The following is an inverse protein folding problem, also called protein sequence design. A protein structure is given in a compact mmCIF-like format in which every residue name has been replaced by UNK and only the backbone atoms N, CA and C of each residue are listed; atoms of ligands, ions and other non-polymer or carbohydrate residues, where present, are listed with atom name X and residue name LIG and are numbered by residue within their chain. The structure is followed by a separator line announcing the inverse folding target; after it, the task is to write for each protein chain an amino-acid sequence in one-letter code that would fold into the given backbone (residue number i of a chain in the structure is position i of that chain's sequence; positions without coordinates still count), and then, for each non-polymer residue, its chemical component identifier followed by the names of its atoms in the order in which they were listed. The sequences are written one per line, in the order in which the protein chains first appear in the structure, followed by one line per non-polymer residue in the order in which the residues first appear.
data_IF_831917902306
#
_entry.id   IF_831917902306
#
_cell.length_a   1.000
_cell.length_b   1.000
_cell.length_c   1.000
_cell.angle_alpha   90.00
_cell.angle_beta   90.00
_cell.angle_gamma   90.00
#
_symmetry.space_group_name_H-M   'P 1'
#
loop_
_entity.id
_entity.type
_entity.pdbx_description
1 polymer ?
#
# COMPACT_ATOMS: atom_id res chain seq x y z
N UNK A 1 23.94 8.96 1.97
CA UNK A 1 23.42 7.30 1.40
C UNK A 1 22.23 7.22 2.23
N UNK A 2 20.90 7.41 1.60
CA UNK A 2 19.80 7.47 2.28
C UNK A 2 19.02 5.95 1.45
N UNK A 3 19.62 4.96 2.03
CA UNK A 3 18.62 3.71 2.15
C UNK A 3 19.66 2.51 2.71
N UNK A 4 20.41 2.18 3.92
CA UNK A 4 20.97 1.38 4.06
C UNK A 4 19.34 0.12 4.89
N UNK A 5 19.19 -0.28 4.44
CA UNK A 5 18.36 -1.66 4.49
C UNK A 5 18.56 -1.29 5.99
N UNK A 6 17.29 -1.37 7.34
CA UNK A 6 17.44 -1.59 8.61
C UNK A 6 17.80 -2.78 9.09
N UNK A 7 18.59 -3.63 8.47
CA UNK A 7 18.79 -5.39 9.06
C UNK A 7 19.30 -4.90 10.35
N UNK A 8 19.81 -3.70 11.09
CA UNK A 8 20.76 -3.77 12.06
C UNK A 8 19.87 -3.99 13.48
N UNK A 9 18.44 -2.75 13.34
CA UNK A 9 17.60 -2.74 14.72
C UNK A 9 16.66 -4.17 14.59
N UNK A 10 16.40 -4.76 13.14
CA UNK A 10 15.29 -5.72 12.95
C UNK A 10 15.31 -6.79 14.32
N UNK A 11 14.99 -7.13 14.52
CA UNK A 11 14.23 -8.18 15.94
C UNK A 11 15.05 -9.43 15.14
N UNK A 12 16.32 -9.93 15.71
CA UNK A 12 16.75 -11.12 14.72
C UNK A 12 16.22 -12.18 15.55
N UNK A 13 15.35 -13.02 14.72
CA UNK A 13 14.89 -14.30 14.63
C UNK A 13 15.68 -15.24 14.53
N UNK A 14 15.97 -17.08 15.01
CA UNK A 14 16.72 -17.42 15.03
C UNK A 14 16.13 -18.69 13.81
N UNK A 15 14.84 -18.40 13.10
CA UNK A 15 14.50 -19.01 11.97
C UNK A 15 14.10 -17.90 11.10
N UNK A 16 15.37 -18.10 10.09
CA UNK A 16 15.27 -17.69 8.32
C UNK A 16 15.19 -15.87 8.52
N UNK A 17 15.75 -15.48 7.33
CA UNK A 17 15.69 -14.33 6.73
C UNK A 17 14.45 -13.25 6.68
N UNK A 18 13.52 -13.05 7.62
CA UNK A 18 12.66 -12.01 7.54
C UNK A 18 12.95 -10.77 6.83
N UNK A 19 12.61 -10.68 5.70
CA UNK A 19 13.15 -9.46 4.56
C UNK A 19 11.95 -8.26 5.40
N UNK A 20 12.16 -7.29 6.29
CA UNK A 20 11.21 -6.17 6.68
C UNK A 20 11.24 -5.17 5.49
N UNK A 21 9.44 -5.39 4.75
CA UNK A 21 9.47 -4.22 4.30
C UNK A 21 9.93 -3.27 4.87
N UNK A 22 10.47 -2.03 4.84
CA UNK A 22 10.38 -0.55 5.52
C UNK A 22 8.61 0.35 5.52
N UNK A 23 8.34 -0.07 6.64
CA UNK A 23 6.70 0.35 6.62
C UNK A 23 6.71 2.12 7.69
N UNK A 24 7.97 2.80 6.60
CA UNK A 24 8.09 3.99 7.13
C UNK A 24 8.32 5.38 5.93
N UNK A 25 8.06 6.30 6.37
CA UNK A 25 8.25 7.50 5.21
C UNK A 25 10.04 8.06 5.82
N UNK A 26 10.85 7.99 5.52
CA UNK A 26 11.92 8.39 5.36
C UNK A 26 12.60 9.98 4.72
N UNK A 27 12.50 10.96 5.34
CA UNK A 27 12.99 12.11 4.86
C UNK A 27 14.22 12.30 3.67
N UNK A 28 13.97 12.76 2.81
CA UNK A 28 15.35 12.86 1.93
C UNK A 28 16.33 14.15 2.62
N UNK A 29 17.56 13.38 2.77
CA UNK A 29 18.15 14.40 3.34
C UNK A 29 19.67 14.73 2.24
N UNK A 30 20.06 15.93 2.40
CA UNK A 30 21.29 16.10 1.26
C UNK A 30 21.74 16.64 2.34
N UNK A 31 23.26 16.63 2.09
CA UNK A 31 24.73 16.65 3.09
C UNK A 31 24.82 17.88 2.60
N UNK A 32 26.67 18.45 3.27
CA UNK A 32 27.26 19.44 2.98
C UNK A 32 27.36 19.89 1.86
N UNK A 33 28.01 18.38 0.98
CA UNK A 33 28.30 18.12 -0.36
C UNK A 33 27.65 18.72 -1.43
N UNK A 34 26.27 18.65 -0.81
CA UNK A 34 25.51 19.13 -2.30
C UNK A 34 25.12 20.60 -2.35
N UNK A 35 25.70 21.48 -0.77
CA UNK A 35 25.87 23.00 -1.28
C UNK A 35 26.67 23.49 -1.43
N UNK A 36 27.98 22.43 -1.52
CA UNK A 36 29.63 22.96 -1.86
C UNK A 36 29.62 22.61 -3.74
N UNK A 37 28.58 21.37 -4.09
CA UNK A 37 28.40 21.10 -5.45
C UNK A 37 27.68 22.20 -6.42
N UNK A 38 26.54 23.37 -5.62
CA UNK A 38 25.67 23.97 -6.31
C UNK A 38 26.86 25.09 -5.91
N UNK A 39 27.40 25.14 -5.17
CA UNK A 39 28.01 26.35 -5.26
C UNK A 39 29.36 26.55 -6.77
N UNK A 40 30.12 25.25 -6.84
CA UNK A 40 31.33 25.26 -7.92
C UNK A 40 30.47 25.26 -8.82
N UNK A 41 29.42 24.88 -9.01
CA UNK A 41 28.92 24.79 -10.46
C UNK A 41 28.08 26.07 -10.44
N UNK A 42 28.00 27.39 -10.39
CA UNK A 42 27.86 28.77 -10.16
C UNK A 42 29.02 29.43 -10.14
N UNK A 43 29.94 29.55 -9.48
CA UNK A 43 31.12 29.57 -9.29
C UNK A 43 32.32 29.29 -10.49
N UNK A 44 32.41 28.63 -10.48
CA UNK A 44 33.35 27.73 -12.08
C UNK A 44 32.68 28.15 -13.48
N UNK A 45 31.32 27.98 -13.62
CA UNK A 45 30.68 27.55 -14.83
C UNK A 45 29.25 28.25 -14.86
N UNK A 46 29.01 29.60 -15.18
CA UNK A 46 27.99 30.34 -15.04
C UNK A 46 26.94 29.22 -16.46
N UNK A 47 27.27 28.99 -17.44
CA UNK A 47 26.44 28.13 -18.52
C UNK A 47 26.06 26.86 -17.97
N UNK A 48 26.89 25.78 -17.54
CA UNK A 48 26.29 24.78 -16.58
C UNK A 48 25.45 25.14 -15.48
N UNK A 49 25.44 26.12 -14.58
CA UNK A 49 24.33 26.70 -13.96
C UNK A 49 23.20 27.07 -14.48
N UNK A 50 22.96 27.54 -15.34
CA UNK A 50 21.73 27.69 -15.91
C UNK A 50 21.01 26.21 -16.62
N UNK A 51 22.19 25.82 -17.10
CA UNK A 51 21.57 24.57 -17.39
C UNK A 51 20.58 23.06 -16.19
N UNK A 52 21.98 23.40 -15.58
CA UNK A 52 21.25 23.03 -13.87
C UNK A 52 20.01 23.14 -13.09
N UNK A 53 19.83 24.42 -13.51
CA UNK A 53 18.03 25.15 -13.17
C UNK A 53 16.84 24.72 -13.94
N UNK A 54 17.47 24.11 -14.74
CA UNK A 54 16.00 23.92 -15.97
C UNK A 54 16.12 22.53 -15.56
N UNK A 55 17.20 21.78 -15.35
CA UNK A 55 16.77 20.58 -14.68
C UNK A 55 16.41 20.45 -13.59
N UNK A 56 16.51 20.77 -12.72
CA UNK A 56 15.85 20.95 -11.20
C UNK A 56 14.29 21.79 -11.38
N UNK A 57 13.71 22.54 -12.34
CA UNK A 57 12.65 22.42 -12.73
C UNK A 57 11.72 21.67 -13.91
N UNK A 58 12.44 20.70 -14.47
CA UNK A 58 11.98 19.88 -14.97
C UNK A 58 12.03 18.42 -13.85
N UNK A 59 12.87 18.58 -12.58
CA UNK A 59 12.69 17.47 -11.94
C UNK A 59 11.34 17.76 -10.77
N UNK A 60 10.88 18.89 -10.65
CA UNK A 60 9.89 19.15 -9.72
C UNK A 60 8.76 18.61 -10.53
N UNK A 61 8.83 19.00 -11.99
CA UNK A 61 7.70 18.26 -12.51
C UNK A 61 7.44 16.88 -12.64
N UNK A 62 8.28 16.11 -12.65
CA UNK A 62 8.48 14.69 -12.84
C UNK A 62 8.04 14.18 -11.29
N UNK A 63 8.37 15.06 -10.70
CA UNK A 63 8.27 14.29 -9.37
C UNK A 63 6.49 14.86 -9.07
N UNK A 64 6.04 15.54 -9.14
CA UNK A 64 4.83 15.87 -9.07
C UNK A 64 4.00 14.98 -9.58
N UNK A 65 4.22 14.64 -11.30
CA UNK A 65 3.69 13.81 -12.23
C UNK A 65 3.41 12.16 -11.39
N UNK A 66 4.99 12.00 -11.10
CA UNK A 66 4.86 10.47 -10.06
C UNK A 66 3.62 10.78 -8.91
N UNK A 67 3.96 11.58 -8.07
CA UNK A 67 2.70 11.72 -6.69
C UNK A 67 1.55 11.67 -7.34
N UNK A 68 0.94 12.06 -8.25
CA UNK A 68 -0.54 12.09 -8.67
C UNK A 68 -0.89 11.08 -9.52
N UNK A 69 0.31 10.12 -10.06
CA UNK A 69 -0.09 9.15 -10.42
C UNK A 69 -0.30 8.09 -9.26
N UNK A 70 0.57 7.88 -7.98
CA UNK A 70 0.61 7.41 -6.97
C UNK A 70 -0.98 7.85 -6.47
N UNK A 71 -1.36 8.97 -6.30
CA UNK A 71 -2.50 9.09 -5.74
C UNK A 71 -3.57 8.83 -6.45
N UNK A 72 -3.69 8.75 -7.58
CA UNK A 72 -4.55 8.39 -9.32
C UNK A 72 -4.33 6.51 -8.17
N UNK A 73 -3.46 5.96 -8.21
CA UNK A 73 -3.42 4.10 -8.28
C UNK A 73 -4.21 3.97 -6.94
N UNK A 74 -3.50 5.00 -5.97
CA UNK A 74 -4.31 4.83 -4.50
C UNK A 74 -5.63 4.93 -4.51
N UNK A 75 -5.90 5.78 -5.03
CA UNK A 75 -7.72 6.48 -5.19
C UNK A 75 -8.05 4.55 -6.12
N UNK A 76 -7.89 4.36 -6.79
CA UNK A 76 -8.19 3.22 -7.77
C UNK A 76 -8.44 1.64 -6.67
N UNK A 77 -7.12 1.44 -5.46
CA UNK A 77 -7.27 0.65 -4.60
C UNK A 77 -8.55 0.79 -3.66
N UNK A 78 -8.62 1.79 -3.18
CA UNK A 78 -9.98 2.31 -2.41
C UNK A 78 -11.17 2.18 -2.84
N UNK A 79 -11.16 2.54 -4.37
CA UNK A 79 -12.77 2.30 -5.04
C UNK A 79 -13.00 0.75 -5.22
N UNK A 80 -11.74 -0.04 -5.34
CA UNK A 80 -11.89 -1.66 -5.21
C UNK A 80 -12.26 -1.85 -4.24
N UNK A 81 -11.58 -2.09 -2.75
CA UNK A 81 -11.72 -1.45 -1.21
C UNK A 81 -13.67 -1.77 -0.82
N UNK A 82 -13.64 -0.31 -1.45
CA UNK A 82 -15.48 -0.52 -1.36
C UNK A 82 -15.86 -1.00 -1.44
N UNK A 83 -16.07 -1.44 -3.06
CA UNK A 83 -16.98 -1.90 -3.68
C UNK A 83 -16.94 -3.78 -3.31
N UNK A 84 -15.99 -3.90 -2.56
CA UNK A 84 -15.71 -5.20 -2.03
C UNK A 84 -16.53 -5.57 -0.51
N UNK A 85 -16.53 -4.27 0.13
CA UNK A 85 -16.90 -4.15 1.45
C UNK A 85 -18.95 -3.99 0.93
N UNK A 86 -19.19 -3.16 -0.15
CA UNK A 86 -20.30 -3.63 -0.62
C UNK A 86 -20.70 -4.69 -0.73
N UNK A 87 -20.43 -5.80 -1.94
CA UNK A 87 -20.35 -7.00 -1.75
C UNK A 87 -20.25 -8.00 -0.59
N UNK A 88 -19.59 -7.56 0.17
CA UNK A 88 -19.76 -8.58 1.52
C UNK A 88 -20.69 -7.93 2.19
N UNK A 89 -21.58 -6.35 2.27
CA UNK A 89 -22.28 -6.34 3.42
C UNK A 89 -23.56 -7.16 2.28
N UNK A 90 -23.71 -7.54 0.99
CA UNK A 90 -24.71 -8.12 0.54
C UNK A 90 -24.42 -9.68 0.99
N UNK A 91 -23.61 -9.97 1.19
CA UNK A 91 -23.20 -11.53 1.86
C UNK A 91 -23.88 -11.49 2.70
N UNK A 92 -23.30 -10.70 3.63
CA UNK A 92 -23.90 -10.79 5.57
C UNK A 92 -25.35 -10.63 5.23
N UNK A 93 -25.75 -9.66 4.30
CA UNK A 93 -27.76 -9.25 4.69
C UNK A 93 -28.41 -11.15 3.74
N UNK A 94 -27.85 -11.60 2.92
CA UNK A 94 -28.25 -12.93 3.20
C UNK A 94 -28.22 -13.94 3.54
N UNK A 95 -26.81 -14.03 4.01
CA UNK A 95 -26.51 -15.22 5.54
C UNK A 95 -27.64 -14.83 6.54
N UNK A 96 -27.38 -13.85 7.38
CA UNK A 96 -28.00 -13.14 8.18
C UNK A 96 -29.93 -13.59 8.22
N UNK A 97 -30.66 -13.88 7.37
CA UNK A 97 -31.53 -14.69 6.55
C UNK A 97 -32.24 -16.05 7.05
N UNK A 98 -30.94 -16.44 6.87
CA UNK A 98 -31.24 -17.78 6.77
C UNK A 98 -30.59 -18.63 7.78
N UNK A 99 -29.34 -18.14 8.69
CA UNK A 99 -28.45 -18.68 9.73
C UNK A 99 -28.07 -16.82 11.07
N UNK A 100 -28.08 -17.42 12.17
CA UNK A 100 -27.43 -16.65 12.98
C UNK A 100 -25.88 -16.36 12.49
N UNK A 101 -25.64 -15.30 12.14
CA UNK A 101 -24.55 -15.06 11.33
C UNK A 101 -23.63 -14.73 13.29
N UNK A 102 -22.54 -14.94 13.02
CA UNK A 102 -21.56 -14.02 14.40
C UNK A 102 -21.51 -12.97 14.36
N UNK A 103 -21.72 -12.37 15.49
CA UNK A 103 -22.01 -10.78 15.90
C UNK A 103 -20.85 -10.18 15.62
N UNK A 104 -19.77 -10.51 16.15
CA UNK A 104 -18.59 -10.14 16.00
C UNK A 104 -18.29 -9.81 14.20
N UNK A 105 -18.77 -10.68 13.14
CA UNK A 105 -18.32 -10.54 12.00
C UNK A 105 -19.09 -8.97 11.28
N UNK A 106 -21.06 -9.64 11.85
CA UNK A 106 -21.70 -8.40 11.51
C UNK A 106 -21.39 -6.92 11.86
N UNK A 107 -20.62 -7.37 13.29
CA UNK A 107 -20.17 -5.63 13.70
C UNK A 107 -18.98 -4.74 13.30
N UNK A 108 -18.12 -5.64 12.72
CA UNK A 108 -17.01 -5.47 11.57
C UNK A 108 -17.49 -5.11 10.48
N UNK A 109 -18.70 -5.79 9.76
CA UNK A 109 -18.88 -5.10 8.55
C UNK A 109 -19.52 -4.17 8.40
N UNK A 110 -20.30 -3.93 9.83
CA UNK A 110 -20.73 -2.62 10.03
C UNK A 110 -19.97 -1.49 10.20
N UNK A 111 -18.85 -1.01 10.97
CA UNK A 111 -17.58 -0.49 10.95
C UNK A 111 -17.46 -0.15 9.71
N UNK A 112 -16.78 -1.21 8.89
CA UNK A 112 -16.70 -0.67 7.59
C UNK A 112 -17.49 -0.03 6.94
N UNK A 113 -18.53 -0.10 6.96
CA UNK A 113 -19.76 0.32 6.09
C UNK A 113 -20.35 1.67 6.90
N UNK A 114 -19.43 2.12 7.67
CA UNK A 114 -19.61 3.22 8.74
C UNK A 114 -18.83 4.31 7.98
N UNK A 115 -17.87 3.58 7.04
CA UNK A 115 -16.29 4.66 6.10
C UNK A 115 -15.43 4.09 6.51
N UNK A 116 -14.24 3.41 5.56
CA UNK A 116 -13.17 3.28 6.39
C UNK A 116 -12.02 4.43 5.89
N UNK A 117 -11.45 4.76 6.49
CA UNK A 117 -10.35 5.51 6.86
C UNK A 117 -9.29 5.27 6.29
N UNK A 118 -9.17 5.10 4.78
CA UNK A 118 -8.01 4.89 3.84
C UNK A 118 -7.11 5.65 3.70
N UNK A 119 -5.83 5.05 4.13
CA UNK A 119 -4.65 6.41 4.24
C UNK A 119 -3.58 5.54 3.85
N UNK A 120 -1.99 6.34 2.93
CA UNK A 120 -1.17 5.22 2.51
C UNK A 120 -0.46 4.27 3.79
N UNK A 121 -0.79 4.84 4.87
CA UNK A 121 -0.26 4.16 6.26
C UNK A 121 -1.00 2.69 6.81
N UNK A 122 -2.22 2.69 6.89
CA UNK A 122 -3.30 1.76 6.85
C UNK A 122 -4.37 1.24 5.99
N UNK A 123 -3.85 1.77 4.37
CA UNK A 123 -4.45 1.17 4.00
C UNK A 123 -4.22 -0.62 3.70
N UNK A 124 -3.06 -0.74 3.67
CA UNK A 124 -2.65 -2.46 3.46
C UNK A 124 -3.13 -3.25 4.85
N UNK A 125 -3.39 -2.72 5.60
CA UNK A 125 -3.67 -3.40 6.98
C UNK A 125 -5.40 -4.00 7.01
N UNK A 126 -6.23 -2.32 6.53
CA UNK A 126 -7.68 -2.49 6.37
C UNK A 126 -7.93 -3.68 5.16
N UNK A 127 -7.40 -3.54 4.23
CA UNK A 127 -7.38 -4.86 3.08
C UNK A 127 -7.11 -5.99 3.67
N UNK A 128 -6.08 -6.33 4.53
CA UNK A 128 -5.96 -7.56 4.84
C UNK A 128 -7.27 -8.09 5.86
N UNK A 129 -8.04 -7.00 6.64
CA UNK A 129 -8.69 -7.03 7.99
C UNK A 129 -10.08 -7.64 6.62
N UNK A 130 -10.93 -6.62 5.57
CA UNK A 130 -11.50 -7.21 4.90
C UNK A 130 -11.40 -8.77 4.24
N UNK A 131 -10.03 -9.26 3.50
CA UNK A 131 -9.61 -10.38 3.25
C UNK A 131 -9.80 -11.24 4.33
N UNK A 132 -9.77 -11.20 5.53
CA UNK A 132 -9.57 -11.90 6.76
C UNK A 132 -11.39 -12.31 7.33
N UNK A 133 -12.33 -11.15 7.22
CA UNK A 133 -13.62 -11.16 6.86
C UNK A 133 -14.51 -12.26 6.05
N UNK A 134 -13.96 -11.87 4.93
CA UNK A 134 -14.17 -12.54 3.62
C UNK A 134 -14.24 -13.81 3.82
N UNK A 135 -13.19 -14.15 4.49
CA UNK A 135 -12.70 -15.93 4.66
C UNK A 135 -13.74 -15.88 5.74
N UNK A 136 -13.60 -15.54 6.73
CA UNK A 136 -14.80 -15.93 7.94
C UNK A 136 -16.15 -16.01 7.48
N UNK A 137 -17.00 -15.49 6.82
CA UNK A 137 -17.93 -15.26 5.64
C UNK A 137 -18.03 -17.14 5.15
N UNK A 138 -16.79 -16.63 4.20
CA UNK A 138 -16.55 -18.34 3.00
C UNK A 138 -17.00 -19.52 4.23
N UNK A 139 -16.15 -19.64 5.64
CA UNK A 139 -16.20 -20.56 6.47
C UNK A 139 -17.73 -20.88 6.81
N UNK A 140 -18.43 -19.82 7.37
CA UNK A 140 -19.83 -19.69 7.69
C UNK A 140 -20.88 -20.86 6.46
N UNK A 141 -20.49 -20.08 5.12
CA UNK A 141 -21.43 -20.60 3.79
C UNK A 141 -20.89 -22.08 3.95
N UNK A 142 -20.23 -22.35 4.06
CA UNK A 142 -19.38 -24.09 3.78
C UNK A 142 -19.82 -25.28 4.64
N UNK A 143 -20.64 -24.17 5.97
CA UNK A 143 -20.98 -25.01 7.07
C UNK A 143 -22.71 -25.36 7.01
N UNK A 144 -23.04 -24.41 5.95
CA UNK A 144 -24.57 -24.80 5.52
C UNK A 144 -24.92 -24.61 4.05
N UNK A 145 -24.99 -26.40 3.78
CA UNK A 145 -25.32 -26.32 2.23
C UNK A 145 -26.50 -25.96 1.41
N UNK A 146 -27.35 -25.44 2.12
CA UNK A 146 -28.73 -24.35 1.66
C UNK A 146 -28.33 -23.16 1.46
N UNK A 147 -27.06 -22.45 2.06
CA UNK A 147 -26.36 -21.25 1.37
C UNK A 147 -25.73 -21.36 0.45
N UNK A 148 -25.04 -22.27 0.43
CA UNK A 148 -24.08 -22.38 -0.65
C UNK A 148 -25.00 -22.92 -2.19
N UNK A 149 -25.54 -23.16 -2.10
CA UNK A 149 -27.13 -23.26 -3.13
C UNK A 149 -27.66 -22.00 -3.52
N UNK A 150 -27.55 -20.76 -2.78
CA UNK A 150 -28.44 -19.69 -2.78
C UNK A 150 -27.53 -18.55 -3.60
N UNK A 151 -28.26 -19.04 -4.96
CA UNK A 151 -27.87 -17.96 -6.74
C UNK A 151 -26.94 -16.94 -6.40
N UNK A 152 -27.96 -15.82 -5.97
CA UNK A 152 -27.20 -14.61 -4.99
C UNK A 152 -25.83 -14.49 -4.41
N UNK A 153 -25.70 -15.65 -3.42
CA UNK A 153 -24.92 -15.40 -2.86
C UNK A 153 -23.59 -15.83 -3.85
N UNK A 154 -23.58 -17.13 -4.34
CA UNK A 154 -22.68 -17.83 -5.36
C UNK A 154 -22.40 -16.63 -5.95
N UNK A 155 -23.28 -15.50 -6.81
CA UNK A 155 -22.72 -14.50 -7.47
C UNK A 155 -21.87 -13.21 -6.61
N UNK A 156 -22.27 -13.03 -5.61
CA UNK A 156 -21.72 -12.48 -4.79
C UNK A 156 -20.31 -12.66 -4.67
N UNK A 157 -20.12 -13.86 -4.05
CA UNK A 157 -18.60 -14.83 -3.99
C UNK A 157 -17.78 -14.59 -5.37
N UNK A 158 -18.64 -15.13 -6.47
CA UNK A 158 -17.48 -14.93 -7.56
C UNK A 158 -17.37 -13.42 -8.19
N UNK A 159 -18.13 -12.18 -7.72
CA UNK A 159 -17.91 -10.80 -7.93
C UNK A 159 -16.89 -10.40 -6.72
N UNK A 160 -16.90 -10.78 -5.21
CA UNK A 160 -16.24 -11.16 -4.56
C UNK A 160 -14.55 -11.61 -4.87
N UNK A 161 -14.24 -12.46 -5.45
CA UNK A 161 -13.25 -13.41 -6.04
C UNK A 161 -12.45 -12.49 -6.93
N UNK A 162 -13.00 -11.91 -8.31
CA UNK A 162 -13.05 -11.25 -9.33
C UNK A 162 -12.36 -9.53 -8.96
N UNK A 163 -13.13 -9.07 -7.89
CA UNK A 163 -12.59 -7.98 -7.09
C UNK A 163 -10.84 -8.26 -6.14
N UNK A 164 -11.37 -9.24 -5.77
CA UNK A 164 -9.51 -9.55 -4.96
C UNK A 164 -8.59 -10.00 -6.14
N UNK A 165 -8.66 -9.85 -7.16
CA UNK A 165 -7.59 -10.37 -8.80
C UNK A 165 -7.59 -8.72 -9.02
N UNK A 166 -8.62 -8.18 -9.25
CA UNK A 166 -8.19 -6.00 -9.43
C UNK A 166 -7.47 -5.66 -8.26
N UNK A 167 -8.10 -6.16 -7.34
CA UNK A 167 -7.16 -5.31 -6.02
C UNK A 167 -5.81 -5.68 -6.02
N UNK A 168 -5.86 -7.58 -6.31
CA UNK A 168 -4.01 -7.86 -6.53
C UNK A 168 -3.31 -6.79 -7.70
N UNK A 169 -3.92 -6.49 -8.78
CA UNK A 169 -3.43 -5.98 -10.17
C UNK A 169 -3.09 -4.55 -9.73
N UNK A 170 -4.25 -3.89 -9.08
CA UNK A 170 -3.63 -2.33 -8.44
C UNK A 170 -3.00 -2.41 -7.99
N UNK A 171 -2.78 -3.24 -7.11
CA UNK A 171 -1.70 -3.36 -5.75
C UNK A 171 -0.19 -3.07 -6.35
N UNK A 172 -0.15 -3.92 -7.22
CA UNK A 172 1.26 -4.24 -8.17
C UNK A 172 1.55 -2.87 -9.09
N UNK A 173 0.72 -2.48 -9.99
CA UNK A 173 0.66 -1.72 -10.51
C UNK A 173 0.97 -0.08 -9.59
N UNK A 174 0.44 -0.17 -8.25
CA UNK A 174 0.80 0.95 -6.82
C UNK A 174 2.02 1.38 -6.53
N UNK A 175 2.98 -0.18 -6.12
CA UNK A 175 3.79 -0.75 -5.66
C UNK A 175 5.19 -0.40 -6.85
N UNK A 176 4.60 -0.72 -8.21
CA UNK A 176 5.65 0.03 -9.06
C UNK A 176 6.35 1.41 -8.80
N UNK A 177 4.75 2.07 -9.21
CA UNK A 177 5.30 3.87 -8.96
C UNK A 177 5.65 3.69 -7.73
N UNK A 178 5.29 3.81 -6.39
CA UNK A 178 5.95 3.84 -5.13
C UNK A 178 7.54 3.14 -5.20
N UNK A 179 7.87 2.53 -6.11
CA UNK A 179 9.09 2.05 -6.39
C UNK A 179 9.79 3.00 -7.26
N UNK A 180 9.30 3.82 -8.43
CA UNK A 180 9.69 4.53 -9.04
C UNK A 180 9.65 6.57 -8.37
N UNK A 181 8.98 6.46 -7.49
CA UNK A 181 9.51 7.47 -6.77
C UNK A 181 10.15 7.30 -5.80
N UNK A 182 10.36 6.12 -4.79
CA UNK A 182 11.18 6.12 -4.15
C UNK A 182 12.89 6.10 -5.03
N UNK A 183 12.91 5.17 -5.71
CA UNK A 183 14.20 5.11 -6.75
C UNK A 183 14.38 7.26 -7.12
N UNK A 184 13.40 7.53 -7.80
CA UNK A 184 13.45 9.21 -8.37
C UNK A 184 14.33 9.75 -7.22
N UNK A 185 13.51 9.98 -6.24
CA UNK A 185 13.72 11.04 -4.90
C UNK A 185 15.14 11.00 -4.68
N UNK A 186 15.72 9.25 -4.43
CA UNK A 186 17.06 9.39 -4.27
C UNK A 186 18.03 9.46 -5.39
N UNK A 187 17.84 9.89 -6.41
CA UNK A 187 18.85 10.06 -7.37
C UNK A 187 19.51 11.22 -7.44
N UNK A 188 20.93 11.08 -7.11
CA UNK A 188 21.77 12.01 -7.09
C UNK A 188 21.79 12.63 -8.95
N UNK A 189 22.30 14.17 -9.03
CA UNK A 189 22.32 15.05 -8.19
C UNK A 189 20.80 15.40 -8.22
N UNK A 190 20.44 16.48 -8.80
CA UNK A 190 19.16 17.02 -9.36
C UNK A 190 18.03 16.69 -8.57
N UNK A 191 17.28 15.62 -8.46
CA UNK A 191 16.32 14.32 -7.90
C UNK A 191 16.66 15.05 -6.57
N UNK A 192 17.77 13.93 -5.63
CA UNK A 192 17.52 14.27 -4.59
C UNK A 192 17.82 15.84 -3.90
N UNK A 193 18.52 16.40 -4.44
CA UNK A 193 18.42 18.06 -4.04
C UNK A 193 16.99 18.69 -3.87
N UNK A 194 16.25 18.40 -5.15
CA UNK A 194 15.00 19.13 -5.12
C UNK A 194 14.10 18.59 -4.32
N UNK A 195 14.14 17.34 -3.71
CA UNK A 195 13.49 16.52 -2.70
C UNK A 195 14.07 16.77 -1.60
N UNK A 196 15.15 17.14 -1.35
CA UNK A 196 15.52 17.55 0.13
C UNK A 196 15.31 19.30 0.57
N UNK A 197 15.49 20.19 -0.49
CA UNK A 197 14.50 21.16 -0.11
C UNK A 197 12.80 21.43 -0.27
N UNK A 198 12.79 20.46 -0.66
CA UNK A 198 10.92 20.23 -0.71
C UNK A 198 10.46 19.61 0.18
N UNK A 199 11.15 18.94 0.95
CA UNK A 199 10.55 18.24 2.52
C UNK A 199 10.07 16.91 1.57
N UNK A 200 10.11 16.19 0.62
CA UNK A 200 9.74 15.44 0.22
C UNK A 200 10.55 13.66 0.57
N UNK A 201 9.44 13.04 1.12
CA UNK A 201 9.68 11.49 1.58
C UNK A 201 9.81 10.48 0.93
N UNK A 202 10.11 9.32 1.87
CA UNK A 202 9.81 7.97 0.45
C UNK A 202 8.08 7.47 0.80
N UNK A 203 7.45 7.11 0.04
CA UNK A 203 6.42 6.44 -0.03
C UNK A 203 6.40 5.00 0.43
N UNK A 204 5.28 4.68 1.22
CA UNK A 204 5.27 2.88 1.98
C UNK A 204 4.23 2.22 0.78
N UNK A 205 4.98 1.06 -0.02
CA UNK A 205 4.59 0.05 -0.51
C UNK A 205 3.51 -0.43 0.12
N UNK A 206 2.43 -0.86 -1.03
CA UNK A 206 1.44 -1.98 0.04
C UNK A 206 2.46 -3.29 -0.14
N UNK A 207 2.40 -3.60 1.65
CA UNK A 207 2.96 -4.83 1.70
C UNK A 207 1.85 -5.43 2.68
N UNK A 208 2.51 -6.46 2.94
CA UNK A 208 1.54 -7.72 4.00
C UNK A 208 2.07 -7.05 5.53
N UNK A 209 0.68 -7.02 5.93
CA UNK A 209 1.29 -7.04 7.47
C UNK A 209 2.10 -7.58 8.43
N UNK A 210 2.47 -7.40 9.16
CA UNK A 210 3.48 -8.33 10.25
C UNK A 210 2.71 -9.41 10.74
N UNK A 211 1.86 -9.20 11.16
CA UNK A 211 0.64 -10.22 11.62
C UNK A 211 -0.08 -10.93 11.05
N UNK A 212 -0.09 -10.80 9.76
CA UNK A 212 -0.34 -11.89 8.04
C UNK A 212 0.83 -12.56 7.67
N UNK A 213 1.42 -11.97 8.16
CA UNK A 213 2.88 -12.83 8.19
C UNK A 213 3.11 -14.12 8.74
N UNK A 214 3.24 -13.48 10.00
CA UNK A 214 3.13 -14.45 11.52
C UNK A 214 2.28 -15.87 11.58
N UNK A 215 0.49 -15.06 10.85
CA UNK A 215 -0.60 -16.13 10.90
C UNK A 215 -0.33 -17.21 10.06
N UNK A 216 0.21 -16.59 8.66
CA UNK A 216 0.59 -17.11 7.73
C UNK A 216 1.96 -18.58 7.86
N UNK A 217 2.94 -18.23 9.06
CA UNK A 217 3.94 -18.98 8.99
C UNK A 217 3.47 -19.92 10.45
N UNK A 218 2.23 -19.11 11.39
CA UNK A 218 1.62 -20.40 12.16
C UNK A 218 0.62 -21.03 11.95
N UNK A 219 0.30 -21.09 10.79
CA UNK A 219 -0.96 -22.31 10.37
C UNK A 219 -0.36 -23.37 9.37
N UNK A 220 1.26 -23.05 8.79
CA UNK A 220 1.77 -24.27 9.02
C UNK A 220 2.46 -24.95 9.54
N UNK A 221 2.90 -24.52 10.53
CA UNK A 221 3.57 -25.33 12.08
C UNK A 221 3.10 -26.13 12.70
N UNK A 222 1.42 -25.93 12.77
CA UNK A 222 0.32 -26.13 13.76
C UNK A 222 -0.21 -28.10 12.84
#
# INVERSE_FOLDING_TARGET
MANQLDELNGLVFEEGRDVNVINKRIPIKTGKGSVVFEIILWLLLVIPGLVFLLLKIKAKNRLAQIEQRIQHNASQIDNFLEQRVVIMQNMVSIVEKSVDLDKDVMTQVAAYRSGMNLNDENRSQNASQIDALVGRINVQIERYPELKAHGALREAMQQNMYLQKEITAAREIYNDTVFEWNRTINQWPTYMIVASKNGYTTRIPFATSREMKQKAVSNFFE
#
